data_IF_450268912173
#
_entry.id   IF_450268912173
#
_cell.length_a   1.000
_cell.length_b   1.000
_cell.length_c   1.000
_cell.angle_alpha   90.00
_cell.angle_beta   90.00
_cell.angle_gamma   90.00
#
_symmetry.space_group_name_H-M   'P 1'
#
loop_
_entity.id
_entity.type
_entity.pdbx_description
1 polymer ?
#
# COMPACT_ATOMS: atom_id res chain seq x y z
N UNK A 1 -47.50 51.73 48.45
CA UNK A 1 -47.34 51.87 49.91
C UNK A 1 -46.03 50.71 50.23
N UNK A 2 -45.35 51.49 50.69
CA UNK A 2 -44.42 50.77 51.44
C UNK A 2 -44.62 49.57 52.63
N UNK A 3 -44.08 48.26 52.66
CA UNK A 3 -43.52 48.15 54.17
C UNK A 3 -42.80 46.36 53.70
N UNK A 4 -41.37 46.56 53.87
CA UNK A 4 -40.84 46.27 55.53
C UNK A 4 -40.93 44.46 55.77
N UNK A 5 -40.08 44.11 55.98
CA UNK A 5 -38.55 43.99 56.11
C UNK A 5 -37.81 42.85 56.46
N UNK A 6 -36.46 42.41 56.26
CA UNK A 6 -35.18 41.45 55.94
C UNK A 6 -34.90 41.54 57.49
N UNK A 7 -34.95 39.94 57.87
CA UNK A 7 -34.23 39.55 58.90
C UNK A 7 -33.36 38.72 58.67
N UNK A 8 -32.27 37.79 58.79
CA UNK A 8 -30.93 37.18 58.51
C UNK A 8 -30.61 36.12 59.55
N UNK A 9 -30.19 34.90 59.26
CA UNK A 9 -29.58 34.43 59.56
C UNK A 9 -29.70 33.24 60.67
N UNK A 10 -30.06 31.74 60.68
CA UNK A 10 -29.42 30.77 61.89
C UNK A 10 -28.85 29.67 61.16
N UNK A 11 -27.65 29.37 60.68
CA UNK A 11 -26.96 28.74 60.25
C UNK A 11 -27.04 27.40 61.35
N UNK A 12 -27.13 26.18 60.42
CA UNK A 12 -27.48 24.47 60.86
C UNK A 12 -26.56 24.27 61.37
N UNK A 13 -26.60 23.74 62.85
CA UNK A 13 -25.94 22.37 63.20
C UNK A 13 -26.41 20.96 62.91
N UNK A 14 -25.30 20.36 62.39
CA UNK A 14 -25.44 18.80 62.51
C UNK A 14 -24.08 18.22 62.02
N UNK A 15 -23.38 17.60 62.71
CA UNK A 15 -22.52 16.51 62.66
C UNK A 15 -22.80 15.39 61.93
N UNK A 16 -22.47 14.71 60.53
CA UNK A 16 -22.72 13.32 60.33
C UNK A 16 -21.83 12.45 60.00
N UNK A 17 -22.06 11.46 60.59
CA UNK A 17 -20.53 10.44 60.63
C UNK A 17 -20.32 9.84 59.06
N UNK A 18 -19.32 9.06 58.89
CA UNK A 18 -19.16 7.94 57.97
C UNK A 18 -20.29 6.81 57.19
N UNK A 19 -20.11 6.87 56.11
CA UNK A 19 -20.60 5.80 55.85
C UNK A 19 -19.53 5.59 54.05
N UNK A 20 -19.11 4.82 54.28
CA UNK A 20 -18.09 3.77 53.07
C UNK A 20 -18.47 3.42 52.12
N UNK A 21 -19.47 3.38 50.87
CA UNK A 21 -19.84 2.47 49.85
C UNK A 21 -18.78 2.14 49.23
N UNK A 22 -19.02 0.51 49.64
CA UNK A 22 -18.28 -0.26 48.50
C UNK A 22 -19.36 0.01 47.47
N UNK A 23 -18.51 0.33 46.42
CA UNK A 23 -18.52 0.54 45.19
C UNK A 23 -18.65 -1.06 44.45
N UNK A 24 -19.94 -1.35 43.86
CA UNK A 24 -20.06 -2.73 43.07
C UNK A 24 -18.91 -3.05 42.18
N UNK A 25 -18.24 -3.88 41.83
CA UNK A 25 -17.47 -3.93 40.58
C UNK A 25 -18.52 -4.27 39.48
N UNK A 26 -19.34 -3.48 38.99
CA UNK A 26 -19.82 -3.89 37.47
C UNK A 26 -19.11 -4.49 36.66
N UNK A 27 -18.94 -5.38 36.42
CA UNK A 27 -18.09 -6.10 35.00
C UNK A 27 -18.89 -5.26 33.79
N UNK A 28 -18.29 -4.53 33.03
CA UNK A 28 -18.95 -4.39 31.91
C UNK A 28 -18.50 -5.18 30.61
N UNK A 29 -19.74 -5.84 30.63
CA UNK A 29 -19.64 -6.62 29.36
C UNK A 29 -19.39 -6.01 27.95
N UNK A 30 -18.67 -6.05 27.50
CA UNK A 30 -18.27 -5.61 26.09
C UNK A 30 -19.20 -6.41 25.07
N UNK A 31 -20.19 -5.30 24.46
CA UNK A 31 -20.97 -5.88 23.31
C UNK A 31 -19.97 -6.24 22.26
N UNK A 32 -19.75 -6.92 21.61
CA UNK A 32 -19.52 -7.18 20.46
C UNK A 32 -20.38 -6.70 19.58
N UNK A 33 -20.33 -6.06 18.29
CA UNK A 33 -21.45 -5.87 17.60
C UNK A 33 -20.75 -6.35 16.66
N UNK A 34 -21.44 -7.58 16.11
CA UNK A 34 -21.37 -8.46 15.16
C UNK A 34 -21.69 -8.16 14.35
N UNK A 35 -22.39 -7.32 13.76
CA UNK A 35 -23.19 -6.84 12.20
C UNK A 35 -22.49 -5.36 11.62
N UNK A 36 -20.77 -5.77 11.78
CA UNK A 36 -20.20 -4.52 10.76
C UNK A 36 -20.67 -5.06 9.36
N UNK A 37 -21.03 -4.64 8.48
CA UNK A 37 -21.29 -4.88 6.84
C UNK A 37 -19.97 -5.82 6.06
N UNK A 38 -20.07 -6.41 5.51
CA UNK A 38 -18.85 -7.24 4.84
C UNK A 38 -18.40 -6.06 3.99
N UNK A 39 -17.16 -5.63 3.98
CA UNK A 39 -16.51 -4.70 3.29
C UNK A 39 -16.00 -5.46 2.21
N UNK A 40 -16.64 -5.66 0.74
CA UNK A 40 -16.00 -6.23 -0.60
C UNK A 40 -15.09 -5.37 -0.73
N UNK A 41 -13.57 -5.50 -0.58
CA UNK A 41 -12.49 -4.85 -1.50
C UNK A 41 -12.97 -4.60 -2.97
N UNK A 42 -12.43 -3.69 -3.66
CA UNK A 42 -12.47 -3.87 -5.29
C UNK A 42 -11.29 -4.17 -5.50
N UNK A 43 -11.48 -5.26 -6.52
CA UNK A 43 -10.40 -5.81 -7.23
C UNK A 43 -9.86 -4.98 -8.32
N UNK A 44 -8.82 -6.12 -9.42
CA UNK A 44 -8.67 -5.16 -10.55
C UNK A 44 -8.92 -6.51 -11.33
N UNK A 45 -9.35 -6.54 -12.01
CA UNK A 45 -9.08 -7.32 -13.36
C UNK A 45 -7.97 -7.33 -14.58
N UNK A 46 -8.14 -8.49 -14.81
CA UNK A 46 -6.67 -9.34 -15.87
C UNK A 46 -7.41 -9.08 -17.33
N UNK A 47 -6.68 -9.14 -18.57
CA UNK A 47 -7.38 -8.99 -19.93
C UNK A 47 -8.18 -10.25 -20.07
N UNK A 48 -8.31 -11.09 -19.19
CA UNK A 48 -9.36 -12.74 -19.25
C UNK A 48 -10.62 -12.45 -18.55
N UNK A 49 -10.56 -11.32 -17.47
CA UNK A 49 -11.71 -10.87 -16.56
C UNK A 49 -11.79 -11.61 -15.38
N UNK A 50 -10.49 -12.30 -15.05
CA UNK A 50 -10.28 -12.65 -13.62
C UNK A 50 -9.27 -11.46 -12.82
N UNK A 51 -10.21 -11.78 -11.30
CA UNK A 51 -10.06 -10.82 -10.71
C UNK A 51 -8.75 -11.11 -9.78
N UNK A 52 -8.21 -10.12 -8.94
CA UNK A 52 -7.00 -10.05 -8.96
C UNK A 52 -7.13 -8.93 -7.65
N UNK A 53 -6.67 -9.50 -6.09
CA UNK A 53 -6.40 -8.28 -4.87
C UNK A 53 -5.43 -8.21 -4.59
N UNK A 54 -4.44 -6.88 -4.16
CA UNK A 54 -3.18 -6.31 -4.19
C UNK A 54 -2.10 -7.55 -5.10
N UNK A 55 -1.97 -6.82 -6.78
CA UNK A 55 -1.36 -7.51 -7.41
C UNK A 55 0.08 -6.77 -7.29
N UNK A 56 0.75 -7.68 -7.36
CA UNK A 56 2.88 -7.78 -7.36
C UNK A 56 3.47 -6.79 -8.33
N UNK A 57 2.61 -6.57 -9.74
CA UNK A 57 3.15 -6.07 -10.47
C UNK A 57 2.24 -5.71 -11.32
N UNK A 58 2.21 -4.71 -12.12
CA UNK A 58 1.39 -3.77 -13.46
C UNK A 58 2.66 -3.84 -14.57
N UNK A 59 1.80 -4.18 -15.64
CA UNK A 59 2.69 -3.90 -17.09
C UNK A 59 1.74 -2.56 -17.85
N UNK A 60 2.52 -1.65 -17.92
CA UNK A 60 1.91 -0.46 -18.51
C UNK A 60 1.79 -0.31 -19.93
N UNK A 61 2.84 -1.22 -20.16
CA UNK A 61 2.84 -1.22 -22.03
C UNK A 61 2.75 -2.81 -22.44
N UNK A 62 1.25 -3.07 -22.21
CA UNK A 62 1.08 -4.83 -22.19
C UNK A 62 1.44 -5.26 -23.61
N UNK A 63 1.93 -3.99 -24.80
CA UNK A 63 2.17 -4.58 -26.06
C UNK A 63 3.63 -5.26 -26.50
N UNK A 64 4.42 -4.75 -25.30
CA UNK A 64 5.87 -4.74 -25.93
C UNK A 64 7.00 -4.75 -24.57
N UNK A 65 5.81 -4.45 -22.97
CA UNK A 65 6.67 -4.71 -21.76
C UNK A 65 7.84 -4.17 -21.72
N UNK A 66 8.06 -3.24 -22.07
CA UNK A 66 8.99 -1.90 -21.96
C UNK A 66 8.88 -1.49 -20.84
N UNK A 67 7.35 -1.15 -20.10
CA UNK A 67 7.21 -0.27 -18.92
C UNK A 67 6.43 -1.43 -17.61
N UNK A 68 6.66 -1.32 -16.61
CA UNK A 68 6.19 -2.00 -15.96
C UNK A 68 6.15 -1.56 -14.43
N UNK A 69 5.38 -1.75 -13.38
CA UNK A 69 5.47 -1.55 -11.94
C UNK A 69 5.89 -3.05 -11.57
N UNK A 70 7.10 -3.04 -10.55
CA UNK A 70 7.15 -4.22 -10.07
C UNK A 70 7.47 -3.99 -8.43
N UNK A 71 7.57 -5.12 -7.89
CA UNK A 71 7.28 -5.20 -6.57
C UNK A 71 6.77 -4.13 -5.33
N UNK A 72 5.48 -4.58 -5.84
CA UNK A 72 4.48 -3.31 -5.06
C UNK A 72 4.10 -3.85 -3.66
N UNK A 73 4.00 -3.04 -3.17
CA UNK A 73 3.90 -3.40 -1.52
C UNK A 73 2.48 -1.98 -1.52
N UNK A 74 1.49 -2.98 -1.12
CA UNK A 74 0.35 -2.18 -0.25
C UNK A 74 0.28 -1.92 0.68
N UNK A 75 -0.31 -0.37 1.10
CA UNK A 75 -0.54 -0.08 2.13
C UNK A 75 -1.96 0.33 2.93
N UNK A 76 -2.77 0.45 1.39
CA UNK A 76 -3.87 0.37 1.62
C UNK A 76 -4.65 -0.30 0.85
N UNK A 77 -5.66 -0.71 0.85
CA UNK A 77 -6.80 -1.30 -0.09
C UNK A 77 -7.98 -1.95 0.77
N UNK A 78 -9.05 -1.24 -0.20
CA UNK A 78 -10.82 -1.41 0.09
C UNK A 78 -11.50 -0.90 -1.00
N UNK A 79 -12.76 -0.74 -0.77
CA UNK A 79 -13.65 -0.50 -1.51
C UNK A 79 -13.91 0.49 -2.55
N UNK A 80 -12.98 1.70 -2.15
CA UNK A 80 -12.73 2.57 -2.89
C UNK A 80 -11.26 3.02 -3.11
N UNK A 81 -10.46 3.04 -2.75
CA UNK A 81 -9.39 3.07 -3.31
C UNK A 81 -8.09 1.83 -2.56
N UNK A 82 -7.10 2.18 -3.29
CA UNK A 82 -5.97 1.08 -2.96
C UNK A 82 -4.86 1.91 -3.23
N UNK A 83 -3.59 1.82 -2.30
CA UNK A 83 -2.69 2.80 -2.56
C UNK A 83 -1.28 2.08 -1.92
N UNK A 84 -0.12 2.10 -2.69
CA UNK A 84 1.05 1.10 -2.58
C UNK A 84 2.38 1.96 -2.95
N UNK A 85 3.19 1.55 -3.10
CA UNK A 85 4.92 1.69 -3.07
C UNK A 85 4.98 1.00 -4.41
N UNK A 86 5.93 1.21 -5.13
CA UNK A 86 6.50 -0.39 -6.37
C UNK A 86 7.61 0.71 -6.75
N UNK A 87 8.63 -0.24 -7.90
CA UNK A 87 9.90 0.32 -8.46
C UNK A 87 9.13 0.05 -9.90
N UNK A 88 8.97 1.46 -10.87
CA UNK A 88 8.75 1.32 -11.74
C UNK A 88 9.90 0.89 -13.03
N UNK A 89 9.74 0.30 -13.90
CA UNK A 89 11.33 -0.64 -14.63
C UNK A 89 10.72 -0.15 -16.24
N UNK A 90 11.70 0.82 -16.56
CA UNK A 90 11.28 1.34 -17.84
C UNK A 90 12.45 0.83 -19.08
N UNK A 91 12.40 0.35 -20.20
CA UNK A 91 13.56 0.21 -21.14
C UNK A 91 13.61 1.78 -21.74
N UNK A 92 14.81 2.27 -21.60
CA UNK A 92 14.98 3.43 -22.21
C UNK A 92 14.80 3.17 -23.98
N UNK A 93 15.42 2.44 -24.60
CA UNK A 93 14.87 2.14 -26.22
C UNK A 93 15.53 2.89 -27.03
N UNK A 94 16.88 2.92 -26.20
CA UNK A 94 18.08 3.79 -26.95
C UNK A 94 19.06 2.66 -27.96
N UNK A 95 19.19 2.76 -28.74
CA UNK A 95 18.83 3.50 -30.13
C UNK A 95 17.30 2.60 -29.93
N UNK A 96 17.44 0.95 -30.07
CA UNK A 96 16.75 0.08 -30.46
C UNK A 96 16.11 -0.58 -28.78
N UNK A 97 15.03 -1.06 -29.06
CA UNK A 97 14.16 -1.70 -27.24
C UNK A 97 15.18 -2.48 -27.31
N UNK A 98 15.83 -3.14 -28.56
CA UNK A 98 16.53 -4.52 -27.97
C UNK A 98 17.85 -4.38 -27.05
N UNK A 99 18.31 -3.18 -27.67
CA UNK A 99 19.85 -2.37 -27.02
C UNK A 99 19.58 -1.54 -25.91
N UNK A 100 18.89 -1.22 -25.62
CA UNK A 100 17.75 0.01 -24.65
C UNK A 100 18.70 -0.95 -23.23
N UNK A 101 18.44 -0.03 -22.30
CA UNK A 101 18.33 -0.68 -20.65
C UNK A 101 17.41 -0.42 -19.61
N UNK A 102 17.50 -0.84 -18.50
CA UNK A 102 16.59 -1.07 -17.76
C UNK A 102 16.45 0.46 -16.69
N UNK A 103 15.96 1.04 -16.88
CA UNK A 103 16.24 2.21 -15.83
C UNK A 103 14.81 2.03 -14.80
N UNK A 104 15.56 1.87 -13.37
CA UNK A 104 14.60 1.74 -11.91
C UNK A 104 14.17 2.66 -11.27
N UNK A 105 12.91 3.17 -11.28
CA UNK A 105 12.39 4.43 -10.49
C UNK A 105 11.21 3.88 -9.30
N UNK A 106 11.68 3.98 -8.37
CA UNK A 106 10.64 4.02 -7.13
C UNK A 106 9.47 5.08 -7.36
N UNK A 107 8.14 4.02 -6.97
CA UNK A 107 6.93 4.66 -7.13
C UNK A 107 5.87 5.01 -6.50
N UNK A 108 5.08 5.92 -6.11
CA UNK A 108 3.48 5.52 -5.73
C UNK A 108 2.61 4.84 -6.47
N UNK A 109 1.75 4.43 -6.13
CA UNK A 109 0.56 3.50 -7.07
C UNK A 109 -0.79 4.33 -6.14
N UNK A 110 -1.72 4.46 -6.60
CA UNK A 110 -3.15 4.77 -6.57
C UNK A 110 -3.62 3.74 -7.46
N UNK A 111 -4.55 3.46 -6.43
CA UNK A 111 -6.11 2.22 -7.71
C UNK A 111 -7.28 3.26 -7.10
N UNK A 112 -8.18 4.32 -8.15
CA UNK A 112 -9.51 4.65 -7.48
C UNK A 112 -10.48 4.40 -8.68
N UNK A 113 -11.64 5.29 -8.72
CA UNK A 113 -12.37 5.16 -9.76
C UNK A 113 -13.28 3.58 -9.68
N UNK A 114 -13.63 3.43 -8.83
CA UNK A 114 -14.58 1.89 -8.95
C UNK A 114 -16.13 1.86 -9.59
N UNK A 115 -16.15 1.03 -10.26
CA UNK A 115 -17.05 0.59 -10.75
C UNK A 115 -17.64 -1.00 -10.34
N UNK A 116 -19.07 -1.38 -10.93
CA UNK A 116 -19.51 -2.74 -10.89
C UNK A 116 -19.35 -4.00 -11.72
N UNK A 117 -19.09 -4.83 -11.53
CA UNK A 117 -18.74 -6.05 -12.30
C UNK A 117 -20.22 -5.90 -12.89
N UNK A 118 -20.63 -6.51 -13.73
CA UNK A 118 -21.85 -6.93 -14.61
C UNK A 118 -22.30 -8.37 -14.01
N UNK A 119 -23.66 -8.79 -13.24
CA UNK A 119 -24.28 -9.74 -13.05
C UNK A 119 -23.23 -10.23 -11.62
N UNK A 120 -22.82 -9.69 -11.21
CA UNK A 120 -22.23 -10.02 -10.03
C UNK A 120 -22.79 -9.01 -8.88
N UNK A 121 -22.01 -9.03 -7.33
CA UNK A 121 -21.77 -7.98 -6.37
C UNK A 121 -20.30 -7.45 -6.61
N UNK A 122 -19.35 -7.98 -7.59
CA UNK A 122 -18.13 -7.50 -7.07
C UNK A 122 -17.60 -6.08 -7.64
N UNK A 123 -16.62 -5.21 -7.75
CA UNK A 123 -16.19 -3.77 -7.62
C UNK A 123 -14.90 -4.03 -8.04
N UNK A 124 -14.65 -3.43 -9.26
CA UNK A 124 -13.58 -3.27 -9.47
C UNK A 124 -12.65 -1.91 -10.03
N UNK A 125 -11.36 -1.20 -9.92
CA UNK A 125 -10.81 -0.15 -9.86
C UNK A 125 -11.07 0.09 -11.60
N UNK A 126 -10.26 1.26 -12.09
CA UNK A 126 -10.81 2.01 -12.96
C UNK A 126 -9.71 2.31 -13.43
N UNK A 127 -9.27 3.18 -12.66
CA UNK A 127 -8.06 3.91 -12.97
C UNK A 127 -6.58 3.73 -12.10
N UNK A 128 -5.57 4.06 -12.71
CA UNK A 128 -4.41 4.03 -11.95
C UNK A 128 -3.97 5.37 -12.21
N UNK A 129 -3.71 5.91 -10.78
CA UNK A 129 -2.24 6.59 -10.92
C UNK A 129 -0.97 6.41 -10.20
N UNK A 130 0.07 6.69 -10.89
CA UNK A 130 1.60 6.34 -10.59
C UNK A 130 2.54 7.91 -10.86
N UNK A 131 2.66 7.72 -9.44
CA UNK A 131 4.02 9.14 -8.91
C UNK A 131 5.27 9.09 -8.66
N UNK A 132 6.05 9.33 -9.52
CA UNK A 132 7.84 9.39 -9.20
C UNK A 132 8.70 10.79 -9.69
N UNK A 133 9.42 9.99 -9.65
CA UNK A 133 10.74 11.28 -9.99
C UNK A 133 10.20 12.00 -11.43
N UNK A 134 9.69 11.18 -12.27
CA UNK A 134 9.20 11.51 -13.65
C UNK A 134 7.73 12.97 -13.01
N UNK A 135 6.98 12.65 -12.02
CA UNK A 135 5.80 13.18 -11.80
C UNK A 135 4.90 12.01 -11.92
N UNK A 136 3.55 12.62 -11.87
CA UNK A 136 2.27 12.01 -11.92
C UNK A 136 1.69 11.66 -13.29
N UNK A 137 1.40 10.46 -13.48
CA UNK A 137 0.73 9.93 -14.35
C UNK A 137 -0.82 8.98 -14.56
N UNK A 138 -1.36 9.34 -15.07
CA UNK A 138 -3.09 8.24 -15.18
C UNK A 138 -2.85 7.68 -15.93
N UNK A 139 -3.74 6.34 -15.96
CA UNK A 139 -3.79 5.79 -16.84
C UNK A 139 -5.17 4.68 -16.56
N UNK A 140 -5.85 4.43 -17.78
CA UNK A 140 -7.03 3.50 -17.75
C UNK A 140 -6.49 2.15 -17.20
N UNK A 141 -7.21 1.40 -16.29
CA UNK A 141 -6.66 0.04 -15.89
C UNK A 141 -7.07 -1.15 -17.00
N UNK A 142 -8.44 -0.70 -17.61
CA UNK A 142 -8.38 -1.56 -18.97
C UNK A 142 -6.66 -1.76 -19.85
N UNK A 143 -5.61 -0.82 -19.87
CA UNK A 143 -4.74 -0.33 -20.31
C UNK A 143 -3.84 -1.12 -19.70
N UNK A 144 -3.73 -1.37 -18.84
CA UNK A 144 -2.73 -2.13 -18.30
C UNK A 144 -2.88 -3.49 -17.83
N UNK A 145 -1.78 -4.40 -18.07
CA UNK A 145 -2.18 -6.00 -18.02
C UNK A 145 -1.72 -6.29 -16.76
N UNK A 146 -2.49 -7.24 -15.72
CA UNK A 146 -1.82 -7.81 -14.93
C UNK A 146 -1.42 -9.46 -14.99
N UNK A 147 -0.15 -9.62 -15.19
CA UNK A 147 -0.18 -11.24 -15.29
C UNK A 147 0.06 -11.45 -13.75
N UNK A 148 -0.73 -12.85 -13.54
CA UNK A 148 -0.36 -13.46 -12.56
C UNK A 148 1.00 -13.68 -12.37
N UNK A 149 2.31 -12.83 -11.59
CA UNK A 149 3.60 -13.33 -11.71
C UNK A 149 3.89 -14.85 -11.53
N UNK A 150 3.93 -16.08 -12.50
CA UNK A 150 4.02 -17.05 -12.31
C UNK A 150 4.72 -17.07 -10.76
N UNK A 151 4.28 -17.68 -9.49
CA UNK A 151 5.10 -17.49 -8.06
C UNK A 151 6.46 -18.27 -8.75
N UNK A 152 7.37 -17.65 -8.30
CA UNK A 152 8.43 -18.37 -8.73
C UNK A 152 9.15 -19.82 -8.44
N UNK A 153 8.70 -20.50 -9.62
CA UNK A 153 8.81 -21.95 -9.64
C UNK A 153 9.85 -22.47 -8.85
N UNK A 154 9.21 -22.63 -7.49
CA UNK A 154 10.07 -23.42 -6.57
C UNK A 154 10.81 -24.64 -7.26
N UNK A 155 11.85 -24.91 -7.63
CA UNK A 155 12.46 -25.72 -8.72
C UNK A 155 12.18 -27.07 -7.67
N UNK A 156 11.35 -27.53 -8.07
CA UNK A 156 10.78 -29.04 -7.81
C UNK A 156 10.68 -29.41 -9.44
N UNK A 157 12.00 -30.30 -9.42
CA UNK A 157 12.38 -31.24 -9.65
C UNK A 157 13.52 -31.74 -10.01
N UNK A 158 14.65 -32.47 -9.84
CA UNK A 158 15.92 -33.03 -9.48
C UNK A 158 15.81 -33.95 -10.87
N UNK A 159 16.45 -33.57 -11.55
CA UNK A 159 17.17 -34.83 -12.37
C UNK A 159 18.92 -34.11 -12.30
N UNK A 160 19.74 -35.46 -11.37
CA UNK A 160 21.65 -35.08 -11.61
C UNK A 160 21.59 -36.10 -12.14
N UNK A 161 21.53 -35.50 -13.50
CA UNK A 161 22.39 -36.87 -14.33
C UNK A 161 24.21 -36.41 -14.04
N UNK A 162 24.05 -37.07 -13.41
CA UNK A 162 26.20 -36.75 -12.89
C UNK A 162 27.04 -37.05 -14.38
N UNK A 163 27.67 -36.12 -15.10
CA UNK A 163 28.73 -36.20 -16.07
C UNK A 163 29.90 -34.91 -16.27
N UNK A 164 30.81 -34.97 -15.59
CA UNK A 164 32.29 -34.07 -16.22
C UNK A 164 32.18 -32.90 -15.85
N UNK A 165 32.86 -32.61 -14.78
CA UNK A 165 33.73 -31.26 -14.27
C UNK A 165 34.68 -31.40 -14.53
N UNK A 166 35.20 -30.22 -15.26
CA UNK A 166 36.47 -29.82 -15.74
C UNK A 166 36.66 -28.78 -14.72
N UNK A 167 37.57 -28.92 -13.50
CA UNK A 167 37.91 -28.23 -12.68
C UNK A 167 38.83 -27.06 -13.33
N UNK A 168 38.17 -25.87 -13.23
CA UNK A 168 38.81 -24.47 -13.78
C UNK A 168 39.36 -23.75 -12.35
N UNK A 169 40.65 -23.93 -12.03
CA UNK A 169 41.57 -23.08 -11.31
C UNK A 169 40.86 -21.62 -11.03
N UNK A 170 40.54 -21.41 -9.46
CA UNK A 170 39.73 -19.75 -9.23
C UNK A 170 41.26 -18.91 -8.95
N UNK A 171 41.04 -17.87 -9.66
CA UNK A 171 41.76 -16.74 -9.38
C UNK A 171 41.07 -16.82 -7.54
N UNK A 172 42.37 -15.96 -6.97
CA UNK A 172 42.61 -15.58 -5.20
C UNK A 172 41.30 -14.10 -5.15
N UNK A 173 40.66 -14.09 -4.00
CA UNK A 173 40.02 -12.84 -4.04
C UNK A 173 40.92 -11.94 -3.19
N UNK A 174 40.16 -10.76 -3.87
CA UNK A 174 40.38 -9.88 -3.32
C UNK A 174 39.44 -8.87 -3.06
N UNK A 175 39.34 -9.23 -1.44
CA UNK A 175 38.61 -7.66 -0.72
C UNK A 175 38.92 -6.38 -1.30
N UNK A 176 38.23 -5.90 -2.15
CA UNK A 176 37.83 -4.55 -2.15
C UNK A 176 36.75 -4.18 -1.57
N UNK A 177 36.33 -4.12 -0.39
CA UNK A 177 35.36 -3.36 0.28
C UNK A 177 35.12 -2.25 -0.40
N UNK A 178 33.74 -2.26 -1.23
CA UNK A 178 33.17 -1.32 -1.86
C UNK A 178 32.68 0.16 -0.38
N UNK A 179 33.25 1.03 -0.57
CA UNK A 179 32.51 2.28 0.38
C UNK A 179 31.05 2.27 -0.15
N UNK A 180 30.46 2.07 0.86
CA UNK A 180 29.02 2.39 0.61
C UNK A 180 28.91 3.60 -0.15
N UNK A 181 27.81 3.69 -1.08
CA UNK A 181 27.35 4.95 -2.00
C UNK A 181 26.98 5.98 -1.35
N UNK A 182 27.98 6.97 -1.36
CA UNK A 182 27.07 8.32 -0.65
C UNK A 182 25.91 8.48 -1.28
N UNK A 183 24.58 8.68 -0.32
CA UNK A 183 23.39 9.10 -0.69
C UNK A 183 23.47 10.82 -1.58
N UNK A 184 23.28 10.52 -3.04
CA UNK A 184 23.68 11.84 -3.53
C UNK A 184 22.44 12.70 -2.72
N UNK A 185 22.60 14.35 -2.65
CA UNK A 185 21.69 15.11 -2.60
C UNK A 185 20.30 15.09 -2.86
N UNK A 186 20.26 14.94 -4.86
CA UNK A 186 19.06 14.30 -5.65
C UNK A 186 18.11 13.55 -5.53
N UNK A 187 18.69 12.41 -4.46
CA UNK A 187 18.07 11.36 -3.93
C UNK A 187 16.65 11.68 -2.74
N UNK A 188 17.41 12.82 -2.05
CA UNK A 188 16.26 13.24 -0.90
C UNK A 188 15.06 14.01 -1.57
N UNK A 189 15.22 14.85 -2.80
CA UNK A 189 14.45 15.92 -3.59
C UNK A 189 13.02 14.52 -3.52
N UNK A 190 14.08 13.64 -4.49
CA UNK A 190 13.18 12.16 -5.12
C UNK A 190 12.68 11.93 -4.13
N UNK A 191 13.05 11.53 -2.48
CA UNK A 191 12.42 10.71 -1.59
C UNK A 191 11.22 11.86 -1.20
N UNK A 192 11.43 12.78 -0.73
CA UNK A 192 10.75 14.20 -0.39
C UNK A 192 9.34 13.98 -1.45
N UNK A 193 9.48 14.06 -2.77
CA UNK A 193 8.43 14.01 -3.69
C UNK A 193 7.47 13.17 -3.57
N UNK A 194 8.01 11.50 -3.31
CA UNK A 194 7.04 10.29 -3.30
C UNK A 194 6.82 10.22 -1.89
N UNK A 195 7.14 10.95 -0.83
CA UNK A 195 7.05 10.90 0.72
C UNK A 195 5.94 12.21 0.71
N UNK A 196 5.38 12.97 -0.37
CA UNK A 196 4.23 13.67 -0.73
C UNK A 196 3.38 13.18 -1.44
N UNK A 197 3.79 12.37 -2.24
CA UNK A 197 3.09 11.45 -3.04
C UNK A 197 2.11 11.01 -2.41
N UNK A 198 2.40 10.42 -1.12
CA UNK A 198 2.12 9.18 -0.61
C UNK A 198 0.92 9.79 0.63
N UNK A 199 1.72 11.25 1.00
CA UNK A 199 0.91 12.08 2.00
C UNK A 199 -0.40 12.60 1.46
N UNK A 200 -0.06 13.19 0.10
CA UNK A 200 -1.71 13.43 -0.49
C UNK A 200 -2.64 12.31 -1.21
N UNK A 201 -2.09 10.84 -1.24
CA UNK A 201 -3.05 9.57 -1.70
C UNK A 201 -3.64 9.23 -0.20
N UNK A 202 -2.99 9.13 0.52
CA UNK A 202 -3.31 9.36 1.92
C UNK A 202 -4.21 9.70 2.16
N UNK A 203 -4.32 11.19 2.20
CA UNK A 203 -5.02 13.10 3.09
C UNK A 203 -6.36 12.30 1.45
N UNK A 204 -6.59 11.44 0.33
CA UNK A 204 -7.80 12.03 -0.21
C UNK A 204 -8.60 10.59 0.36
N UNK A 205 -8.61 9.87 1.21
CA UNK A 205 -9.16 8.69 0.97
C UNK A 205 -9.96 8.56 2.77
N UNK A 206 -10.19 10.05 2.93
CA UNK A 206 -10.96 10.54 4.50
C UNK A 206 -12.48 11.13 3.84
#
# INVERSE_FOLDING_TARGET
>A
MKAQRIFTQGLVATSAAAALTVGATGIAQSAVITNAPEVISAVVLDPEGNTQVEPEALILTPADNNNAVNFITWLVWNDQIAVGTGVEQVNTCEPTCAEGVIVNKPVVIVLDGVEGVEDSDDQYFTEVRISGVDGERSLDLTTVTILPIPAAEEDEDGVVDDEANPVVDAPEEEEDAEELPEVDEDDADAVAEIAAALAKAVAETD
#
